data_IF_457459353221
#
_entry.id   IF_457459353221
#
_cell.length_a   1.000
_cell.length_b   1.000
_cell.length_c   1.000
_cell.angle_alpha   90.00
_cell.angle_beta   90.00
_cell.angle_gamma   90.00
#
_symmetry.space_group_name_H-M   'P 1'
#
loop_
_entity.id
_entity.type
_entity.pdbx_description
1 polymer ?
#
# COMPACT_ATOMS: atom_id res chain seq x y z
N UNK A 1 1.01 -9.01 -53.03
CA UNK A 1 2.40 -9.44 -52.06
C UNK A 1 2.44 -8.01 -50.95
N UNK A 2 2.25 -6.90 -51.51
CA UNK A 2 2.30 -5.53 -51.06
C UNK A 2 1.48 -5.18 -49.73
N UNK A 3 0.74 -5.68 -50.07
CA UNK A 3 -0.86 -5.57 -49.13
C UNK A 3 -0.85 -6.13 -48.03
N UNK A 4 -0.25 -7.36 -47.90
CA UNK A 4 -0.02 -8.13 -46.06
C UNK A 4 1.25 -8.10 -45.64
N UNK A 5 1.81 -7.26 -46.62
CA UNK A 5 3.05 -6.35 -45.26
C UNK A 5 2.69 -5.54 -44.82
N UNK A 6 1.94 -4.55 -45.77
CA UNK A 6 1.23 -3.03 -45.00
C UNK A 6 0.24 -3.93 -43.71
N UNK A 7 -0.57 -4.73 -44.13
CA UNK A 7 -1.26 -5.34 -42.98
C UNK A 7 -0.49 -5.63 -41.38
N UNK A 8 0.35 -6.81 -41.82
CA UNK A 8 1.17 -7.27 -40.77
C UNK A 8 2.03 -6.10 -39.87
N UNK A 9 2.37 -5.10 -40.47
CA UNK A 9 3.10 -3.72 -39.48
C UNK A 9 1.89 -3.07 -39.08
N UNK A 10 0.86 -2.85 -39.47
CA UNK A 10 0.02 -2.04 -38.55
C UNK A 10 -0.98 -2.78 -37.69
N UNK A 11 -1.29 -4.22 -37.78
CA UNK A 11 -1.40 -4.98 -36.34
C UNK A 11 -0.07 -5.27 -35.36
N UNK A 12 0.76 -5.13 -35.74
CA UNK A 12 2.09 -5.70 -34.98
C UNK A 12 2.10 -3.72 -34.40
N UNK A 13 2.27 -2.70 -34.93
CA UNK A 13 2.13 -0.98 -34.18
C UNK A 13 0.66 -1.30 -33.15
N UNK A 14 -0.33 -1.52 -33.69
CA UNK A 14 -1.10 -1.89 -32.37
C UNK A 14 -1.61 -2.52 -31.24
N UNK A 15 -0.86 -3.72 -31.20
CA UNK A 15 -0.35 -4.32 -30.14
C UNK A 15 0.80 -3.74 -29.57
N UNK A 16 1.78 -3.23 -30.32
CA UNK A 16 2.75 -2.45 -29.41
C UNK A 16 2.27 -1.37 -29.17
N UNK A 17 1.28 -0.58 -29.29
CA UNK A 17 0.54 0.60 -28.60
C UNK A 17 -0.22 0.22 -27.37
N UNK A 18 -1.13 -0.86 -27.67
CA UNK A 18 -1.83 -1.71 -26.27
C UNK A 18 -0.96 -1.83 -25.33
N UNK A 19 -0.21 -2.84 -25.85
CA UNK A 19 0.83 -2.78 -24.82
C UNK A 19 1.62 -1.70 -23.50
N UNK A 20 1.55 -0.77 -24.52
CA UNK A 20 1.98 0.77 -23.97
C UNK A 20 1.55 0.78 -22.73
N UNK A 21 -0.10 0.92 -23.25
CA UNK A 21 -0.71 1.44 -22.79
C UNK A 21 -1.56 0.79 -21.14
N UNK A 22 -0.84 -0.55 -21.28
CA UNK A 22 -1.24 -1.54 -19.99
C UNK A 22 -0.10 -1.44 -19.57
N UNK A 23 1.01 -1.14 -19.64
CA UNK A 23 2.09 -0.89 -18.76
C UNK A 23 1.92 0.39 -18.12
N UNK A 24 1.33 1.52 -18.79
CA UNK A 24 1.00 2.46 -17.87
C UNK A 24 0.00 2.25 -17.29
N UNK A 25 -0.92 1.95 -16.76
CA UNK A 25 -1.71 1.40 -16.65
C UNK A 25 -1.04 1.06 -15.22
N UNK A 26 -0.48 -0.51 -15.62
CA UNK A 26 0.07 -0.89 -14.66
C UNK A 26 0.71 0.10 -13.60
N UNK A 27 1.71 0.98 -14.37
CA UNK A 27 2.43 1.21 -13.02
C UNK A 27 1.71 2.36 -12.65
N UNK A 28 0.97 3.09 -13.41
CA UNK A 28 -0.45 3.84 -12.23
C UNK A 28 -1.02 3.45 -10.73
N UNK A 29 -1.11 2.26 -11.39
CA UNK A 29 -1.68 1.30 -10.19
C UNK A 29 -0.75 1.01 -9.00
N UNK A 30 0.59 0.74 -9.60
CA UNK A 30 1.58 0.08 -8.69
C UNK A 30 1.99 1.48 -8.08
N UNK A 31 2.40 2.86 -8.66
CA UNK A 31 2.52 3.94 -8.12
C UNK A 31 1.84 4.76 -7.13
N UNK A 32 0.99 4.43 -7.39
CA UNK A 32 -0.37 5.01 -6.51
C UNK A 32 -0.51 4.37 -4.84
N UNK A 33 -0.62 2.81 -5.09
CA UNK A 33 -1.27 1.92 -4.40
C UNK A 33 0.73 1.44 -3.23
N UNK A 34 1.92 1.90 -4.31
CA UNK A 34 3.00 1.56 -2.98
C UNK A 34 2.86 2.48 -2.34
N UNK A 35 2.97 4.03 -3.20
CA UNK A 35 2.60 5.53 -2.34
C UNK A 35 2.33 5.08 -1.08
N UNK A 36 0.83 5.07 -1.19
CA UNK A 36 -0.31 4.90 0.02
C UNK A 36 0.37 3.85 0.92
N UNK A 37 0.92 2.76 0.78
CA UNK A 37 1.33 1.65 1.73
C UNK A 37 2.84 2.05 2.43
N UNK A 38 3.70 3.18 1.93
CA UNK A 38 4.95 3.58 2.20
C UNK A 38 4.13 4.95 3.44
N UNK A 39 3.22 5.39 3.08
CA UNK A 39 2.65 6.27 3.93
C UNK A 39 2.18 6.13 5.12
N UNK A 40 1.67 4.59 4.80
CA UNK A 40 1.14 4.16 6.14
C UNK A 40 2.15 3.33 7.12
N UNK A 41 3.40 3.17 6.31
CA UNK A 41 4.36 2.23 7.19
C UNK A 41 5.61 3.58 7.80
N UNK A 42 5.18 4.87 7.45
CA UNK A 42 5.78 6.28 7.80
C UNK A 42 5.45 6.27 9.22
N UNK A 43 3.86 6.08 8.92
CA UNK A 43 3.27 6.80 10.03
C UNK A 43 3.03 5.78 11.09
N UNK A 44 3.12 4.46 10.96
CA UNK A 44 3.32 3.51 11.69
C UNK A 44 4.91 3.77 12.63
N UNK A 45 5.93 3.53 11.52
CA UNK A 45 7.02 4.34 12.40
C UNK A 45 7.32 5.66 13.03
N UNK A 46 6.85 6.60 13.12
CA UNK A 46 6.32 7.75 13.64
C UNK A 46 5.70 7.33 14.45
N UNK A 47 4.39 6.37 15.06
CA UNK A 47 3.78 6.05 16.16
C UNK A 47 4.22 5.02 17.13
N UNK A 48 5.46 4.49 16.84
CA UNK A 48 6.33 3.32 17.27
C UNK A 48 7.57 4.31 17.97
N UNK A 49 7.55 5.48 17.30
CA UNK A 49 8.47 5.83 17.88
C UNK A 49 8.15 7.31 19.13
N UNK A 50 7.28 7.55 18.84
CA UNK A 50 6.82 8.20 20.09
C UNK A 50 5.93 7.55 21.07
N UNK A 51 5.70 6.16 20.94
CA UNK A 51 5.17 5.42 22.05
C UNK A 51 6.39 5.29 22.65
N UNK A 52 7.30 4.77 22.09
CA UNK A 52 8.77 4.36 22.77
C UNK A 52 9.92 5.26 23.33
N UNK A 53 10.00 6.38 23.10
CA UNK A 53 10.64 7.47 23.06
C UNK A 53 10.37 8.75 23.75
N UNK A 54 8.89 8.64 24.03
CA UNK A 54 7.90 10.00 24.77
C UNK A 54 8.44 11.32 24.51
N UNK A 55 9.63 11.68 25.37
CA UNK A 55 9.96 12.97 25.62
C UNK A 55 11.28 13.37 25.17
N UNK A 56 11.95 12.53 24.49
CA UNK A 56 13.24 12.60 24.72
C UNK A 56 13.62 13.18 22.92
N UNK A 57 13.70 14.17 22.09
CA UNK A 57 14.32 14.34 20.67
C UNK A 57 15.44 13.32 20.55
N UNK A 58 16.60 13.53 21.10
CA UNK A 58 17.79 12.55 20.61
C UNK A 58 17.38 11.10 20.83
N UNK A 59 16.39 10.61 21.56
CA UNK A 59 16.42 9.33 21.69
C UNK A 59 15.50 8.86 20.36
N UNK A 60 14.27 9.49 20.27
CA UNK A 60 13.75 9.47 19.40
C UNK A 60 13.98 9.83 17.88
N UNK A 61 15.58 10.16 17.56
CA UNK A 61 15.76 10.65 16.36
C UNK A 61 16.73 9.54 16.36
N UNK A 62 17.55 8.75 17.14
CA UNK A 62 18.38 7.57 17.11
C UNK A 62 17.23 6.56 16.76
N UNK A 63 16.05 6.26 17.73
CA UNK A 63 15.21 5.82 17.39
C UNK A 63 14.91 5.22 16.33
N UNK A 64 14.28 5.85 15.84
CA UNK A 64 14.01 6.35 14.40
C UNK A 64 14.88 6.24 13.32
N UNK A 65 16.13 6.56 13.31
CA UNK A 65 16.56 6.23 12.09
C UNK A 65 17.46 4.87 11.84
N UNK A 66 17.91 4.60 12.88
CA UNK A 66 18.87 3.48 13.38
C UNK A 66 18.08 2.01 13.89
N UNK A 67 16.36 2.29 14.05
CA UNK A 67 15.84 0.92 14.15
C UNK A 67 14.48 1.05 13.52
N UNK A 68 13.97 2.12 13.44
CA UNK A 68 12.90 1.79 13.04
C UNK A 68 12.01 2.09 11.57
N UNK A 69 13.41 2.48 10.84
CA UNK A 69 13.29 2.69 9.57
C UNK A 69 14.70 2.10 8.91
N UNK A 70 14.80 0.54 9.50
CA UNK A 70 15.75 -0.23 8.97
C UNK A 70 15.03 -1.36 7.90
N UNK A 71 15.62 -1.73 7.11
CA UNK A 71 15.11 -2.72 6.27
C UNK A 71 15.24 -4.47 7.30
N UNK A 72 15.73 -4.66 8.40
CA UNK A 72 15.60 -5.40 9.06
C UNK A 72 14.30 -5.58 9.62
N UNK A 73 13.59 -3.97 10.27
CA UNK A 73 12.05 -3.65 10.99
C UNK A 73 11.48 -3.69 9.85
N UNK A 74 11.10 -4.68 9.58
CA UNK A 74 10.16 -4.91 8.34
C UNK A 74 8.69 -4.12 8.66
N UNK A 75 7.48 -3.97 7.89
CA UNK A 75 6.52 -3.15 7.80
C UNK A 75 5.90 -4.57 8.65
N UNK A 76 5.35 -6.12 8.29
CA UNK A 76 4.92 -6.57 8.95
C UNK A 76 5.22 -7.00 10.65
N UNK A 77 6.69 -6.42 11.00
CA UNK A 77 7.24 -6.19 12.38
C UNK A 77 6.00 -5.01 13.10
N UNK A 78 6.79 -3.78 12.57
CA UNK A 78 5.68 -2.81 12.76
C UNK A 78 4.39 -2.79 13.10
N UNK A 79 3.68 -3.30 11.92
CA UNK A 79 2.52 -3.40 12.46
C UNK A 79 2.32 -4.19 13.27
N UNK A 80 2.52 -5.74 13.87
CA UNK A 80 2.38 -6.61 15.17
C UNK A 80 2.26 -5.86 16.11
N UNK A 81 3.74 -4.89 16.23
CA UNK A 81 4.28 -4.34 17.61
C UNK A 81 3.06 -3.84 18.00
N UNK A 82 2.54 -2.22 16.86
CA UNK A 82 1.45 -1.74 16.87
C UNK A 82 -0.09 -2.53 17.62
N UNK A 83 -0.29 -3.23 16.64
CA UNK A 83 -1.20 -4.11 17.18
C UNK A 83 -1.60 -4.39 18.90
N UNK A 84 -0.07 -4.67 18.93
CA UNK A 84 -0.02 -5.05 20.42
C UNK A 84 -0.54 -4.24 21.43
N UNK A 85 0.45 -3.09 21.05
CA UNK A 85 0.19 -1.56 21.98
C UNK A 85 -1.33 -1.80 21.34
N UNK A 86 -1.95 -1.30 20.51
CA UNK A 86 -3.30 -0.66 20.43
C UNK A 86 -4.54 -1.64 21.11
N UNK A 87 -4.13 -2.96 21.59
CA UNK A 87 -4.33 -4.31 22.06
C UNK A 87 -4.61 -3.80 23.90
N UNK A 88 -3.08 -3.15 24.06
CA UNK A 88 -2.86 -3.58 25.26
C UNK A 88 -3.34 -2.38 26.08
N UNK A 89 -3.03 -1.19 25.52
CA UNK A 89 -3.08 0.22 25.88
C UNK A 89 -4.73 1.10 25.31
N UNK A 90 -5.02 0.42 24.48
CA UNK A 90 -6.09 1.31 23.95
C UNK A 90 -7.43 0.29 23.90
N UNK A 91 -8.33 -0.46 24.43
CA UNK A 91 -8.58 -1.80 24.24
C UNK A 91 -9.90 -1.15 23.90
N UNK A 92 -10.61 -0.12 24.32
CA UNK A 92 -11.71 0.57 23.72
C UNK A 92 -11.34 0.97 21.75
N UNK A 93 -10.53 1.13 21.96
CA UNK A 93 -10.02 1.88 20.58
C UNK A 93 -10.33 0.58 19.70
N UNK A 94 -9.45 -0.34 20.39
CA UNK A 94 -9.00 -2.08 19.70
C UNK A 94 -10.06 -2.30 19.02
N UNK A 95 -11.39 -2.10 19.74
CA UNK A 95 -13.00 -2.96 19.89
C UNK A 95 -13.94 -2.18 18.76
N UNK A 96 -13.46 -1.10 18.49
CA UNK A 96 -14.28 -0.03 17.32
C UNK A 96 -13.45 -0.31 16.27
N UNK A 97 -12.34 -0.55 16.21
CA UNK A 97 -11.55 -0.37 15.02
C UNK A 97 -10.81 -1.57 14.76
N UNK A 98 -10.87 -2.65 15.37
CA UNK A 98 -10.11 -3.93 14.84
C UNK A 98 -10.38 -4.87 13.63
N UNK A 99 -11.31 -4.58 12.93
CA UNK A 99 -11.87 -4.81 11.77
C UNK A 99 -10.86 -4.06 10.61
N UNK A 100 -11.26 -3.23 10.66
CA UNK A 100 -9.67 -2.09 9.49
C UNK A 100 -8.63 -2.25 9.72
N UNK A 101 -8.38 -2.96 10.88
CA UNK A 101 -7.07 -2.80 11.29
C UNK A 101 -6.14 -4.52 10.97
N UNK A 102 -7.47 -5.26 11.04
CA UNK A 102 -7.15 -6.44 10.82
C UNK A 102 -7.39 -6.65 9.04
N UNK A 103 -7.91 -5.74 8.21
CA UNK A 103 -7.45 -6.00 7.04
C UNK A 103 -6.18 -5.48 6.41
N UNK A 104 -5.42 -4.85 7.31
CA UNK A 104 -4.40 -4.50 7.20
C UNK A 104 -3.48 -5.62 6.10
N UNK A 105 -3.49 -7.41 6.98
CA UNK A 105 -2.90 -7.99 6.38
C UNK A 105 -2.95 -8.31 4.61
N UNK A 106 -4.28 -7.61 4.38
CA UNK A 106 -4.66 -8.06 3.24
C UNK A 106 -4.20 -7.10 1.75
N UNK A 107 -3.92 -5.77 2.67
CA UNK A 107 -3.09 -5.18 1.97
C UNK A 107 -1.71 -5.03 1.99
N UNK A 108 -1.01 -5.54 2.77
CA UNK A 108 0.41 -6.28 2.85
C UNK A 108 0.46 -7.21 1.60
N UNK A 109 -0.19 -8.06 1.28
CA UNK A 109 -0.71 -9.22 0.73
C UNK A 109 -0.36 -8.14 -1.05
N UNK A 110 -1.51 -8.09 -1.02
CA UNK A 110 -2.25 -7.17 -1.99
C UNK A 110 -0.91 -6.08 -2.82
N UNK A 111 -0.47 -5.28 -1.98
CA UNK A 111 1.13 -4.69 -2.13
C UNK A 111 2.42 -5.17 -2.74
N UNK A 112 2.64 -6.63 -2.36
CA UNK A 112 3.58 -7.76 -2.03
C UNK A 112 3.14 -8.20 -3.89
N UNK A 113 2.00 -8.62 -3.93
CA UNK A 113 1.73 -8.90 -5.40
C UNK A 113 1.87 -7.80 -6.33
N UNK A 114 1.37 -6.76 -5.86
CA UNK A 114 1.31 -5.42 -6.68
C UNK A 114 2.77 -5.49 -7.41
N UNK A 115 4.21 -5.21 -6.18
CA UNK A 115 5.03 -4.61 -6.37
C UNK A 115 6.50 -6.00 -6.98
N UNK A 116 5.87 -6.94 -6.79
CA UNK A 116 6.31 -8.44 -7.14
C UNK A 116 5.96 -8.89 -8.85
N UNK A 117 4.78 -8.82 -8.75
CA UNK A 117 4.14 -9.76 -10.56
C UNK A 117 4.65 -8.59 -11.43
N UNK A 118 4.63 -9.76 -13.08
CA UNK A 118 4.78 -9.02 -13.89
C UNK A 118 3.58 -8.61 -14.58
N UNK A 119 3.68 -7.65 -15.43
CA UNK A 119 2.04 -7.04 -16.27
C UNK A 119 2.34 -8.17 -17.40
N UNK A 120 1.06 -8.82 -17.39
CA UNK A 120 0.70 -9.67 -18.66
C UNK A 120 0.34 -8.89 -20.18
N UNK A 121 1.45 -9.58 -21.05
CA UNK A 121 1.12 -8.55 -22.06
C UNK A 121 0.79 -10.08 -22.92
N UNK A 122 0.50 -10.71 -22.65
CA UNK A 122 0.00 -11.87 -23.65
C UNK A 122 -0.81 -11.50 -24.74
N UNK A 123 -0.53 -12.08 -25.78
CA UNK A 123 -2.07 -11.78 -27.28
C UNK A 123 -3.46 -12.01 -26.46
N UNK A 124 -4.20 -12.45 -25.60
CA UNK A 124 -4.99 -12.90 -24.84
C UNK A 124 -5.49 -11.08 -24.10
N UNK A 125 -4.36 -10.91 -23.65
CA UNK A 125 -4.50 -9.48 -22.51
C UNK A 125 -4.07 -8.36 -23.47
N UNK A 126 -3.38 -8.28 -24.62
CA UNK A 126 -3.24 -7.35 -25.49
C UNK A 126 -5.32 -7.03 -26.20
N UNK A 127 -5.72 -8.05 -26.55
CA UNK A 127 -6.90 -8.13 -27.38
C UNK A 127 -7.67 -7.73 -26.44
N UNK A 128 -7.65 -7.60 -24.92
CA UNK A 128 -8.69 -7.04 -23.94
C UNK A 128 -8.72 -6.03 -23.87
N UNK A 129 -9.97 -5.39 -24.00
CA UNK A 129 -10.37 -3.78 -23.83
C UNK A 129 -9.58 -3.32 -22.23
N UNK A 130 -8.66 -1.98 -22.24
CA UNK A 130 -8.23 -1.65 -21.09
C UNK A 130 -9.13 -1.26 -20.29
N UNK A 131 -10.40 -1.19 -20.30
CA UNK A 131 -11.46 -0.72 -19.46
C UNK A 131 -11.81 -2.08 -18.23
N UNK A 132 -11.36 -3.43 -19.07
CA UNK A 132 -11.54 -4.63 -17.90
C UNK A 132 -10.48 -5.16 -17.13
N UNK A 133 -9.91 -3.79 -17.21
CA UNK A 133 -8.55 -4.31 -16.24
C UNK A 133 -7.08 -4.70 -16.60
N UNK A 134 -6.27 -4.80 -16.01
CA UNK A 134 -4.53 -4.82 -16.11
C UNK A 134 -4.33 -6.48 -15.57
N UNK A 135 -4.08 -7.47 -16.43
CA UNK A 135 -3.26 -8.90 -15.88
C UNK A 135 -2.04 -8.56 -15.43
N UNK A 136 -1.98 -9.57 -14.47
CA UNK A 136 -0.65 -9.82 -13.43
C UNK A 136 -0.29 -11.29 -14.10
N UNK A 137 0.75 -12.12 -14.61
CA UNK A 137 1.22 -13.49 -14.85
C UNK A 137 1.25 -13.93 -14.11
N UNK A 138 2.11 -13.92 -12.70
CA UNK A 138 2.49 -14.39 -11.26
C UNK A 138 1.05 -14.37 -10.74
N UNK A 139 -0.07 -13.78 -10.69
CA UNK A 139 -1.04 -14.13 -10.23
C UNK A 139 -2.06 -15.57 -10.51
N UNK A 140 -1.97 -16.52 -9.49
CA UNK A 140 -2.77 -17.79 -9.18
C UNK A 140 -4.08 -17.82 -10.06
N UNK A 141 -4.89 -16.57 -10.39
CA UNK A 141 -6.28 -16.73 -10.42
C UNK A 141 -6.18 -16.05 -11.95
N UNK A 142 -5.01 -15.17 -12.56
CA UNK A 142 -4.91 -15.20 -13.92
C UNK A 142 -5.51 -13.79 -14.15
N UNK A 143 -6.95 -13.44 -13.47
CA UNK A 143 -7.27 -12.15 -13.56
C UNK A 143 -6.89 -10.97 -13.03
N UNK A 144 -7.35 -10.16 -14.52
CA UNK A 144 -6.97 -8.69 -14.28
C UNK A 144 -7.56 -8.19 -13.13
N UNK A 145 -6.93 -6.76 -12.66
CA UNK A 145 -7.07 -6.14 -11.90
C UNK A 145 -8.12 -4.72 -12.70
N UNK A 146 -9.76 -4.69 -12.05
CA UNK A 146 -9.85 -3.90 -12.60
C UNK A 146 -10.29 -2.45 -11.98
N UNK A 147 -10.54 -1.35 -12.59
CA UNK A 147 -10.39 -0.15 -11.81
C UNK A 147 -11.21 0.54 -10.22
N UNK A 148 -12.14 -0.58 -10.38
CA UNK A 148 -13.28 -0.67 -9.26
C UNK A 148 -12.53 -1.07 -8.06
N UNK A 149 -12.28 -2.28 -8.18
CA UNK A 149 -11.33 -3.29 -7.53
C UNK A 149 -10.08 -2.77 -7.47
N UNK A 150 -9.09 -1.98 -7.67
CA UNK A 150 -8.13 -1.05 -7.14
C UNK A 150 -8.58 -0.06 -6.69
N UNK A 151 -9.32 1.03 -6.96
CA UNK A 151 -10.13 1.64 -5.99
C UNK A 151 -10.60 1.16 -4.54
N UNK A 152 -11.22 0.37 -4.75
CA UNK A 152 -11.39 -0.74 -3.68
C UNK A 152 -10.39 -0.98 -2.49
N UNK A 153 -9.11 -1.20 -2.79
CA UNK A 153 -8.10 -1.40 -2.63
C UNK A 153 -7.40 0.15 -1.46
N UNK A 154 -7.62 1.46 -2.58
CA UNK A 154 -7.27 2.27 -2.20
C UNK A 154 -7.75 3.00 -0.73
N UNK A 155 -9.06 2.45 -0.66
CA UNK A 155 -10.32 2.74 0.19
C UNK A 155 -9.99 2.07 1.27
N UNK A 156 -9.35 0.80 1.40
CA UNK A 156 -9.03 0.05 2.52
C UNK A 156 -7.45 0.80 2.96
N UNK A 157 -6.89 1.33 2.14
CA UNK A 157 -5.90 2.06 2.51
C UNK A 157 -6.04 3.21 3.26
N UNK A 158 -6.97 3.59 3.07
CA UNK A 158 -7.33 5.16 3.27
C UNK A 158 -8.15 4.92 5.07
N UNK A 159 -8.85 4.25 4.95
CA UNK A 159 -9.46 3.39 6.21
C UNK A 159 -7.94 3.52 6.86
N UNK A 160 -7.57 2.55 6.93
CA UNK A 160 -6.30 2.45 7.65
C UNK A 160 -5.21 3.49 8.21
N UNK A 161 -5.15 4.35 7.39
CA UNK A 161 -4.33 5.86 7.46
C UNK A 161 -5.29 6.74 8.40
N UNK A 162 -6.65 6.61 8.40
CA UNK A 162 -7.49 7.22 9.24
C UNK A 162 -7.20 6.65 10.58
N UNK A 163 -7.68 5.39 10.70
CA UNK A 163 -7.15 5.06 11.79
C UNK A 163 -5.84 5.93 12.94
N UNK A 164 -4.93 5.29 11.92
CA UNK A 164 -3.30 6.02 12.43
C UNK A 164 -3.20 7.16 12.99
N UNK A 165 -4.28 7.58 11.88
CA UNK A 165 -3.64 9.21 12.82
C UNK A 165 -4.62 9.19 13.76
N UNK A 166 -6.14 8.54 13.85
CA UNK A 166 -6.59 8.51 15.43
C UNK A 166 -6.00 8.13 16.11
N UNK A 167 -5.26 6.79 16.54
CA UNK A 167 -3.85 6.27 17.00
C UNK A 167 -3.08 7.27 17.39
N UNK A 168 -2.27 8.01 16.28
CA UNK A 168 -1.38 9.30 17.33
C UNK A 168 -2.18 10.12 17.85
N UNK A 169 -3.14 10.56 17.44
CA UNK A 169 -3.70 11.50 18.64
C UNK A 169 -4.21 10.64 20.39
N UNK A 170 -4.13 9.52 20.50
CA UNK A 170 -4.02 8.96 21.93
C UNK A 170 -2.97 8.65 22.09
N UNK A 171 -1.60 8.99 21.61
CA UNK A 171 -0.31 8.96 22.21
C UNK A 171 -0.46 9.89 23.75
N UNK A 172 0.11 9.46 24.44
CA UNK A 172 0.72 10.07 25.49
C UNK A 172 1.37 11.10 25.95
N UNK A 173 2.13 11.17 24.84
CA UNK A 173 2.73 12.72 24.65
C UNK A 173 1.92 13.71 24.30
N UNK A 174 1.12 13.40 23.43
CA UNK A 174 0.06 14.80 23.24
C UNK A 174 -0.91 14.83 23.77
N UNK A 175 -1.39 14.51 25.32
CA UNK A 175 -2.28 14.10 25.74
C UNK A 175 -1.28 15.38 27.17
N UNK A 176 -0.05 14.90 27.66
CA UNK A 176 0.16 15.73 28.38
C UNK A 176 0.22 17.35 27.82
N UNK A 177 1.05 17.69 26.49
CA UNK A 177 1.02 18.83 25.99
C UNK A 177 0.03 20.09 25.90
N UNK A 178 -1.48 19.31 25.96
CA UNK A 178 -3.08 19.68 25.65
C UNK A 178 -3.20 20.11 27.10
N UNK A 179 -2.74 19.69 28.59
CA UNK A 179 -2.90 19.23 29.92
C UNK A 179 -1.72 20.72 30.19
N UNK A 180 -0.73 20.70 29.41
CA UNK A 180 0.20 22.15 30.05
C UNK A 180 -0.18 23.11 29.08
N UNK A 181 -1.11 23.84 28.25
CA UNK A 181 -1.39 24.45 26.91
C UNK A 181 -3.14 24.73 27.62
N UNK A 182 -3.62 24.54 29.11
CA UNK A 182 -4.81 24.92 29.53
C UNK A 182 -4.12 25.39 31.06
#
# INVERSE_FOLDING_TARGET
>A
MLTNRRREVVEEQEKIQAAKLIHEKARYYRGRFLNSVACIEHDIAHILTEYFCTSDPGKRKIFYSNIVTRAFFSLNRKKDILMKIVQADYPLYWEEYREVLSAFQEILEFRNKLAHSRVDVSDEALDRPIKEGVGFTDWKDGRPITEEEFNDWEVKANMISSCLTDIKRLLPYKQVKQAVDQ
#
